data_IF_498136087856
#
_entry.id   IF_498136087856
#
_cell.length_a   1.000
_cell.length_b   1.000
_cell.length_c   1.000
_cell.angle_alpha   90.00
_cell.angle_beta   90.00
_cell.angle_gamma   90.00
#
_symmetry.space_group_name_H-M   'P 1'
#
loop_
_entity.id
_entity.type
_entity.pdbx_description
1 polymer ?
#
# COMPACT_ATOMS: atom_id res chain seq x y z
N UNK A 1 5.89 15.88 -0.69
CA UNK A 1 4.04 16.53 -1.25
C UNK A 1 4.10 16.59 0.56
N UNK A 2 4.25 15.81 1.41
CA UNK A 2 4.06 16.78 2.89
C UNK A 2 4.56 17.93 3.22
N UNK A 3 5.64 18.37 2.64
CA UNK A 3 6.36 19.71 2.88
C UNK A 3 5.89 20.63 2.48
N UNK A 4 5.13 19.99 1.34
CA UNK A 4 4.13 21.32 0.77
C UNK A 4 3.17 22.00 1.23
N UNK A 5 2.13 20.36 1.52
CA UNK A 5 1.50 21.25 2.33
C UNK A 5 1.58 21.65 3.72
N UNK A 6 2.54 21.26 4.54
CA UNK A 6 2.60 21.43 5.82
C UNK A 6 3.19 23.32 5.44
N UNK A 7 3.63 23.74 4.57
CA UNK A 7 4.41 25.08 4.01
C UNK A 7 3.00 26.05 3.56
N UNK A 8 1.50 25.47 3.15
CA UNK A 8 0.69 25.78 2.85
C UNK A 8 -0.67 25.84 3.92
N UNK A 9 -0.30 25.53 5.78
CA UNK A 9 -0.74 25.87 6.87
C UNK A 9 -1.89 24.10 7.26
N UNK A 10 -1.42 23.60 6.45
CA UNK A 10 -1.97 21.46 7.39
C UNK A 10 -0.68 21.40 7.79
N UNK A 11 -1.75 20.48 8.97
CA UNK A 11 -0.88 19.23 9.79
C UNK A 11 -1.20 18.22 8.83
N UNK A 12 0.29 18.44 8.49
CA UNK A 12 0.44 16.86 7.82
C UNK A 12 0.57 15.56 8.57
N UNK A 13 0.74 14.71 8.89
CA UNK A 13 0.95 13.00 9.73
C UNK A 13 0.78 12.19 8.90
N UNK A 14 2.33 11.34 8.54
CA UNK A 14 2.77 10.73 8.11
C UNK A 14 3.22 8.83 8.93
N UNK A 15 2.69 7.82 8.65
CA UNK A 15 3.64 7.09 8.74
C UNK A 15 3.89 5.75 7.81
N UNK A 16 5.67 5.03 8.34
CA UNK A 16 5.27 4.02 7.59
C UNK A 16 4.46 2.84 7.86
N UNK A 17 3.44 2.30 7.02
CA UNK A 17 3.11 0.99 6.62
C UNK A 17 3.72 -0.33 7.55
N UNK A 18 3.29 -1.47 7.91
CA UNK A 18 3.92 -2.44 8.43
C UNK A 18 4.47 -3.19 7.12
N UNK A 19 5.73 -3.49 7.59
CA UNK A 19 6.48 -3.77 6.57
C UNK A 19 7.35 -2.90 5.78
N UNK A 20 7.11 -1.88 5.52
CA UNK A 20 7.40 -0.17 5.04
C UNK A 20 8.37 0.48 5.89
N UNK A 21 9.80 0.94 5.29
CA UNK A 21 10.24 1.87 6.03
C UNK A 21 11.21 1.62 7.32
N UNK A 22 10.56 2.37 8.39
CA UNK A 22 10.81 2.19 9.94
C UNK A 22 10.14 1.50 10.48
N UNK A 23 8.83 1.27 9.92
CA UNK A 23 7.99 -0.03 10.31
C UNK A 23 8.64 -1.15 10.17
N UNK A 24 9.21 -1.62 9.15
CA UNK A 24 10.30 -2.83 9.51
C UNK A 24 11.08 -3.12 10.12
N UNK A 25 10.75 -4.38 11.09
CA UNK A 25 12.26 -4.46 11.69
C UNK A 25 13.42 -4.33 11.36
N UNK A 26 13.50 -4.82 10.42
CA UNK A 26 14.97 -5.54 9.19
C UNK A 26 14.53 -5.46 7.71
N UNK A 27 15.54 -5.61 7.00
CA UNK A 27 15.34 -6.00 5.40
C UNK A 27 14.81 -6.93 5.15
N UNK A 28 14.99 -8.06 6.09
CA UNK A 28 14.00 -9.41 5.51
C UNK A 28 12.47 -8.53 5.68
N UNK A 29 12.31 -8.01 6.84
CA UNK A 29 10.78 -8.15 7.10
C UNK A 29 10.17 -6.76 5.64
N UNK A 30 11.08 -5.88 4.69
CA UNK A 30 10.42 -5.25 4.22
C UNK A 30 9.61 -5.93 3.00
N UNK A 31 8.41 -5.51 2.81
CA UNK A 31 7.17 -5.77 2.16
C UNK A 31 6.57 -7.36 2.91
N UNK A 32 6.49 -6.87 4.31
CA UNK A 32 5.45 -7.90 5.41
C UNK A 32 4.95 -7.60 6.19
N UNK A 33 3.52 -7.57 5.99
CA UNK A 33 2.86 -6.85 7.16
C UNK A 33 2.53 -7.79 8.16
N UNK A 34 2.12 -8.98 8.48
CA UNK A 34 1.63 -9.86 9.64
C UNK A 34 1.97 -11.16 9.21
N UNK A 35 1.95 -12.23 10.01
CA UNK A 35 1.63 -13.75 9.59
C UNK A 35 0.18 -13.59 9.56
N UNK A 36 -0.70 -13.28 10.43
CA UNK A 36 -2.00 -12.85 10.53
C UNK A 36 -2.80 -11.89 10.29
N UNK A 37 -4.09 -11.61 9.59
CA UNK A 37 -4.80 -10.41 9.34
C UNK A 37 -4.34 -9.20 9.31
N UNK A 38 -2.70 -9.15 8.27
CA UNK A 38 -1.92 -8.38 8.21
C UNK A 38 -2.64 -6.81 7.41
N UNK A 39 -3.50 -7.05 6.73
CA UNK A 39 -4.49 -5.75 5.82
C UNK A 39 -5.20 -5.35 6.89
N UNK A 40 -5.78 -5.83 8.00
CA UNK A 40 -6.96 -5.46 8.57
C UNK A 40 -6.02 -4.66 10.34
N UNK A 41 -4.80 -5.13 10.46
CA UNK A 41 -3.78 -4.81 11.44
C UNK A 41 -3.35 -3.22 10.88
N UNK A 42 -2.81 -3.24 9.34
CA UNK A 42 -2.54 -2.01 8.57
C UNK A 42 -3.84 -0.97 8.73
N UNK A 43 -4.71 -1.28 8.64
CA UNK A 43 -5.72 -0.68 8.64
C UNK A 43 -6.12 -0.31 9.80
N UNK A 44 -6.11 -0.57 11.39
CA UNK A 44 -6.58 -0.38 12.59
C UNK A 44 -5.26 0.55 13.07
N UNK A 45 -3.71 0.89 12.49
CA UNK A 45 -2.81 1.13 12.61
C UNK A 45 -2.97 2.96 12.32
N UNK A 46 -3.82 2.67 10.67
CA UNK A 46 -4.42 3.96 10.20
C UNK A 46 -5.44 4.49 11.69
N UNK A 47 -6.79 3.87 11.98
CA UNK A 47 -6.88 4.07 13.30
C UNK A 47 -6.38 4.69 14.31
N UNK A 48 -5.69 3.87 14.36
CA UNK A 48 -4.87 4.35 16.16
C UNK A 48 -4.50 6.21 15.69
N UNK A 49 -3.78 5.76 14.59
CA UNK A 49 -3.15 7.40 13.90
C UNK A 49 -4.31 8.17 13.56
N UNK A 50 -4.79 7.92 13.23
CA UNK A 50 -5.82 9.12 13.23
C UNK A 50 -6.73 9.26 14.91
N UNK A 51 -7.11 8.70 15.26
CA UNK A 51 -7.55 9.03 16.67
C UNK A 51 -6.58 9.55 17.58
N UNK A 52 -5.29 9.23 17.24
CA UNK A 52 -4.19 9.88 18.22
C UNK A 52 -3.77 11.41 17.39
N UNK A 53 -4.28 11.36 16.62
CA UNK A 53 -4.02 13.30 15.66
C UNK A 53 -5.18 13.59 15.86
N UNK A 54 -6.34 12.90 15.80
CA UNK A 54 -7.81 13.93 16.17
C UNK A 54 -7.46 14.41 17.55
N UNK A 55 -7.36 13.46 18.67
CA UNK A 55 -6.88 14.04 19.79
C UNK A 55 -6.27 14.97 20.51
N UNK A 56 -5.04 15.58 19.34
CA UNK A 56 -3.81 16.11 19.57
C UNK A 56 -4.20 17.68 19.36
N UNK A 57 -5.44 17.66 18.15
CA UNK A 57 -5.52 18.45 17.15
C UNK A 57 -7.48 18.43 17.49
N UNK A 58 -7.62 18.81 17.85
CA UNK A 58 -9.00 18.91 18.27
C UNK A 58 -10.28 19.99 17.72
N UNK A 59 -10.83 19.70 16.94
CA UNK A 59 -11.88 20.21 16.51
C UNK A 59 -11.40 20.93 14.75
N UNK A 60 -10.04 20.33 14.21
CA UNK A 60 -9.40 20.72 13.00
C UNK A 60 -10.58 19.42 12.06
N UNK A 61 -10.29 19.89 10.71
CA UNK A 61 -10.98 19.23 9.62
C UNK A 61 -9.81 18.09 9.70
N UNK A 62 -10.56 16.88 9.01
CA UNK A 62 -9.52 15.61 8.96
C UNK A 62 -9.82 15.05 8.03
N UNK A 63 -8.41 15.21 6.69
CA UNK A 63 -8.63 14.58 5.61
C UNK A 63 -7.78 13.41 5.32
N UNK A 64 -7.82 11.84 4.80
CA UNK A 64 -7.17 10.71 4.73
C UNK A 64 -6.57 11.02 3.12
N UNK A 65 -5.23 10.56 2.59
CA UNK A 65 -4.68 10.73 1.50
C UNK A 65 -4.33 9.23 1.67
N UNK A 66 -4.71 8.53 0.40
CA UNK A 66 -4.20 7.04 -0.23
C UNK A 66 -4.08 7.05 -1.61
N UNK A 67 -2.80 6.40 -1.45
CA UNK A 67 -2.22 6.39 -3.21
C UNK A 67 -1.92 4.53 -2.72
N UNK A 68 -2.19 4.06 -4.25
CA UNK A 68 -1.87 3.00 -4.70
C UNK A 68 -2.35 1.68 -3.92
N UNK A 69 -1.49 0.89 -3.36
CA UNK A 69 -2.13 0.24 -1.83
C UNK A 69 -2.63 0.74 -1.15
N UNK A 70 -1.99 2.36 -0.21
CA UNK A 70 -2.82 2.72 0.30
C UNK A 70 -4.00 3.26 -0.21
N UNK A 71 -4.48 3.59 -1.09
CA UNK A 71 -5.69 3.52 -1.70
C UNK A 71 -6.99 2.56 -1.27
N UNK A 72 -6.69 0.79 -1.49
CA UNK A 72 -7.11 -0.06 -1.21
C UNK A 72 -7.63 0.33 0.67
N UNK A 73 -6.42 0.47 0.99
CA UNK A 73 -6.70 0.38 2.66
C UNK A 73 -7.50 1.85 3.53
N UNK A 74 -7.38 2.67 2.76
CA UNK A 74 -8.08 4.07 2.66
C UNK A 74 -9.54 3.81 2.58
N UNK A 75 -10.21 3.01 1.27
CA UNK A 75 -11.16 2.19 1.43
C UNK A 75 -11.65 1.56 2.07
N UNK A 76 -10.65 0.44 2.59
CA UNK A 76 -11.30 -0.37 3.55
C UNK A 76 -11.27 0.18 4.92
N UNK A 77 -11.14 1.65 5.49
CA UNK A 77 -10.94 2.17 6.45
C UNK A 77 -12.26 2.57 5.95
N UNK A 78 -12.70 3.72 5.16
CA UNK A 78 -14.01 4.33 5.10
C UNK A 78 -15.11 3.39 5.17
N UNK A 79 -15.04 1.98 4.57
CA UNK A 79 -16.00 0.84 4.70
C UNK A 79 -16.33 0.70 6.94
N UNK A 80 -15.23 0.50 6.84
CA UNK A 80 -15.22 -0.16 8.52
C UNK A 80 -15.42 1.51 9.58
N UNK A 81 -14.85 2.25 9.02
CA UNK A 81 -15.14 2.96 10.48
C UNK A 81 -15.71 4.94 9.26
N UNK A 82 -16.70 4.56 9.78
CA UNK A 82 -17.52 5.62 8.31
C UNK A 82 -17.63 7.12 8.98
N UNK A 83 -17.60 7.35 10.22
CA UNK A 83 -16.82 8.40 11.03
C UNK A 83 -15.48 9.16 11.01
N UNK A 84 -15.41 10.02 11.19
CA UNK A 84 -14.14 10.92 11.94
C UNK A 84 -13.17 11.24 10.98
N UNK A 85 -13.83 11.18 9.87
CA UNK A 85 -12.92 11.94 8.62
C UNK A 85 -14.36 13.21 7.88
N UNK A 86 -13.92 14.27 7.24
CA UNK A 86 -13.97 15.34 6.54
C UNK A 86 -14.03 15.32 4.93
N UNK A 87 -12.98 14.59 4.91
CA UNK A 87 -13.09 13.83 3.38
C UNK A 87 -11.99 12.81 3.04
N UNK A 88 -11.73 11.79 2.08
CA UNK A 88 -10.77 11.42 1.66
C UNK A 88 -10.77 11.63 0.26
N UNK A 89 -9.10 11.33 -0.38
CA UNK A 89 -7.99 11.16 -1.53
C UNK A 89 -7.74 10.18 -2.03
N UNK A 90 -8.37 9.50 -2.94
CA UNK A 90 -7.96 8.35 -3.49
C UNK A 90 -7.42 8.55 -4.71
N UNK A 91 -6.09 8.39 -4.62
CA UNK A 91 -5.40 7.72 -5.72
C UNK A 91 -4.32 7.18 -6.06
N UNK A 92 -4.33 6.97 -7.24
CA UNK A 92 -3.77 5.51 -8.11
C UNK A 92 -4.38 4.39 -7.78
N UNK A 93 -5.73 4.36 -7.48
CA UNK A 93 -6.76 3.28 -7.34
C UNK A 93 -7.44 2.45 -8.67
N UNK A 94 -7.47 1.23 -8.71
CA UNK A 94 -7.61 0.56 -9.43
C UNK A 94 -8.71 -0.59 -9.21
N UNK A 95 -9.37 -0.68 -10.37
CA UNK A 95 -10.80 -2.14 -10.32
C UNK A 95 -9.91 -3.45 -10.54
N UNK A 96 -10.29 -4.49 -10.28
CA UNK A 96 -9.72 -5.69 -10.88
C UNK A 96 -10.54 -6.66 -10.85
N UNK A 97 -10.61 -7.48 -11.94
CA UNK A 97 -11.97 -8.30 -11.70
C UNK A 97 -11.92 -9.53 -10.98
N UNK A 98 -12.75 -9.56 -10.47
CA UNK A 98 -13.26 -10.90 -9.48
C UNK A 98 -12.08 -12.34 -9.64
N UNK A 99 -12.26 -12.66 -10.93
CA UNK A 99 -11.68 -14.17 -11.31
C UNK A 99 -9.86 -13.76 -10.86
N UNK A 100 -9.76 -12.24 -11.49
CA UNK A 100 -8.11 -11.95 -11.24
C UNK A 100 -7.55 -11.81 -9.64
N UNK A 101 -8.66 -11.32 -9.13
CA UNK A 101 -8.55 -11.11 -7.66
C UNK A 101 -8.73 -12.79 -6.80
N UNK A 102 -9.25 -13.78 -7.18
CA UNK A 102 -9.40 -14.47 -7.00
C UNK A 102 -8.19 -15.46 -7.19
N UNK A 103 -7.97 -15.55 -8.12
CA UNK A 103 -6.99 -16.08 -8.75
C UNK A 103 -5.15 -15.67 -8.11
N UNK A 104 -4.97 -14.54 -8.12
CA UNK A 104 -3.91 -13.87 -7.05
C UNK A 104 -3.89 -14.71 -5.51
N UNK A 105 -5.20 -14.39 -5.31
CA UNK A 105 -5.47 -15.39 -3.67
C UNK A 105 -5.02 -16.98 -4.00
N UNK A 106 -5.39 -17.17 -4.56
CA UNK A 106 -4.64 -18.91 -4.81
C UNK A 106 -3.41 -18.73 -5.07
N UNK A 107 -2.87 -18.50 -5.95
CA UNK A 107 -1.34 -18.61 -5.94
C UNK A 107 -0.93 -18.19 -5.47
N UNK A 108 -0.80 -17.35 -4.44
CA UNK A 108 -0.48 -16.48 -3.20
C UNK A 108 -0.67 -17.27 -2.00
N UNK A 109 -1.70 -17.68 -2.06
CA UNK A 109 -1.67 -19.44 -0.81
C UNK A 109 -1.07 -20.30 -0.74
N UNK A 110 -0.88 -20.40 -2.30
CA UNK A 110 0.29 -22.14 -2.66
C UNK A 110 1.49 -21.11 -2.15
N UNK A 111 1.82 -20.11 -2.63
CA UNK A 111 3.03 -20.12 -2.54
C UNK A 111 3.44 -19.82 -0.88
N UNK A 112 2.37 -19.45 0.08
CA UNK A 112 2.58 -18.95 1.56
C UNK A 112 2.92 -21.02 1.86
N UNK A 113 1.95 -21.32 1.39
CA UNK A 113 2.13 -22.49 2.16
C UNK A 113 3.14 -24.11 1.83
N UNK A 114 3.96 -22.86 0.31
CA UNK A 114 4.85 -24.27 0.41
C UNK A 114 6.40 -23.26 0.58
N UNK A 115 5.97 -21.86 0.59
CA UNK A 115 7.77 -21.19 0.65
C UNK A 115 7.70 -20.50 2.02
N UNK A 116 6.57 -20.26 2.86
CA UNK A 116 6.16 -19.53 4.20
C UNK A 116 5.69 -18.07 3.25
N UNK A 117 4.86 -17.32 4.40
CA UNK A 117 4.51 -15.93 4.34
C UNK A 117 5.54 -14.95 4.14
N UNK A 118 6.73 -14.71 4.37
CA UNK A 118 7.64 -13.90 4.09
C UNK A 118 8.66 -14.13 2.90
N UNK A 119 7.74 -15.82 2.09
CA UNK A 119 8.59 -15.70 0.82
C UNK A 119 8.25 -14.40 -0.23
N UNK A 120 10.20 -14.05 -0.74
CA UNK A 120 10.18 -13.01 -1.34
C UNK A 120 9.70 -13.59 -2.97
N UNK A 121 8.20 -13.86 -3.67
CA UNK A 121 8.01 -14.78 -4.79
C UNK A 121 8.57 -13.83 -6.09
N UNK A 122 9.60 -13.77 -6.85
CA UNK A 122 9.88 -13.11 -8.18
C UNK A 122 8.32 -13.32 -9.13
N UNK A 123 7.75 -14.43 -9.14
CA UNK A 123 6.52 -15.49 -10.05
C UNK A 123 5.24 -14.21 -9.84
N UNK A 124 5.36 -14.12 -8.54
CA UNK A 124 4.04 -13.11 -7.88
C UNK A 124 4.41 -11.46 -7.99
N UNK A 125 5.64 -11.45 -7.60
CA UNK A 125 5.59 -9.68 -8.16
C UNK A 125 6.04 -9.54 -9.57
N UNK A 126 5.86 -10.60 -10.40
CA UNK A 126 6.08 -10.08 -12.09
C UNK A 126 4.15 -10.35 -12.47
N UNK A 127 3.81 -11.19 -11.57
CA UNK A 127 2.53 -10.98 -12.26
C UNK A 127 1.57 -9.43 -11.67
N UNK A 128 1.99 -9.20 -10.35
CA UNK A 128 1.51 -7.93 -9.93
C UNK A 128 2.02 -6.76 -10.51
N UNK A 129 3.50 -6.46 -11.01
CA UNK A 129 3.89 -5.18 -11.43
C UNK A 129 4.93 -5.46 -12.74
N UNK A 130 4.77 -6.60 -13.22
CA UNK A 130 5.76 -7.06 -14.23
C UNK A 130 5.04 -6.03 -15.62
N UNK A 131 3.74 -5.73 -15.79
CA UNK A 131 3.52 -5.45 -17.16
C UNK A 131 3.45 -3.46 -17.14
N UNK A 132 4.29 -2.75 -15.58
CA UNK A 132 3.86 -1.57 -15.56
C UNK A 132 4.79 -0.46 -16.48
N UNK A 133 5.94 -1.32 -17.30
CA UNK A 133 7.16 -0.75 -17.85
C UNK A 133 6.42 -0.69 -19.34
N UNK A 134 5.99 -1.92 -19.95
CA UNK A 134 5.70 -2.29 -20.86
C UNK A 134 4.60 -1.51 -22.02
N UNK A 135 4.29 -0.21 -21.69
CA UNK A 135 3.94 1.06 -21.74
C UNK A 135 4.96 2.26 -22.43
N UNK A 136 5.66 1.69 -21.75
CA UNK A 136 7.36 3.11 -21.91
C UNK A 136 8.10 1.77 -23.39
N UNK A 137 8.27 2.94 -23.87
CA UNK A 137 9.74 2.41 -25.24
C UNK A 137 10.86 2.92 -24.27
N UNK A 138 11.74 1.60 -24.75
CA UNK A 138 13.11 1.40 -23.73
C UNK A 138 12.75 1.75 -22.09
N UNK A 139 12.59 1.60 -21.32
CA UNK A 139 12.84 1.66 -20.16
C UNK A 139 14.26 1.94 -19.94
N UNK A 140 14.80 2.67 -19.22
CA UNK A 140 15.99 2.67 -18.62
C UNK A 140 16.40 1.66 -17.15
N UNK A 141 15.11 1.69 -16.52
CA UNK A 141 15.08 0.92 -15.01
C UNK A 141 13.55 0.35 -14.92
N UNK A 142 13.52 -0.68 -14.35
CA UNK A 142 12.62 -1.60 -14.03
C UNK A 142 11.56 -0.79 -13.48
N UNK A 143 12.02 0.73 -13.04
CA UNK A 143 11.10 1.54 -11.95
C UNK A 143 10.17 3.06 -13.15
N UNK A 144 10.59 2.69 -14.23
CA UNK A 144 10.52 4.30 -14.96
C UNK A 144 8.75 4.28 -15.36
N UNK A 145 8.08 3.57 -14.99
CA UNK A 145 6.99 3.27 -15.04
C UNK A 145 6.02 4.56 -13.38
N UNK A 146 6.97 4.81 -12.92
CA UNK A 146 6.37 5.50 -11.10
C UNK A 146 6.64 6.87 -11.48
N UNK A 147 7.54 7.65 -12.43
CA UNK A 147 7.86 9.08 -13.06
C UNK A 147 8.27 9.67 -13.86
N UNK A 148 7.79 10.72 -14.46
CA UNK A 148 8.83 11.09 -15.93
C UNK A 148 10.04 11.83 -16.02
N UNK A 149 10.04 12.32 -14.25
CA UNK A 149 11.64 12.60 -13.76
C UNK A 149 12.06 11.52 -13.32
N UNK A 150 13.32 11.53 -14.55
CA UNK A 150 14.53 10.32 -14.34
C UNK A 150 15.10 10.70 -13.11
N UNK A 151 15.25 11.84 -11.97
CA UNK A 151 16.23 12.09 -11.11
C UNK A 151 15.08 11.20 -9.87
N UNK A 152 14.17 11.63 -10.16
CA UNK A 152 12.85 11.24 -8.78
C UNK A 152 12.85 9.51 -9.35
N UNK A 153 12.90 8.69 -10.33
CA UNK A 153 13.46 7.42 -10.71
C UNK A 153 14.79 7.37 -9.78
N UNK A 154 15.68 7.61 -10.09
CA UNK A 154 17.05 7.29 -9.31
C UNK A 154 17.13 7.27 -8.42
N UNK A 155 16.39 8.59 -7.64
CA UNK A 155 16.39 8.55 -5.94
C UNK A 155 15.37 7.55 -5.28
N UNK A 156 14.48 7.08 -6.03
CA UNK A 156 14.07 5.19 -5.39
C UNK A 156 14.48 4.53 -5.66
N UNK A 157 15.34 4.00 -6.86
CA UNK A 157 16.16 3.39 -7.66
C UNK A 157 17.37 3.19 -6.32
N UNK A 158 17.65 3.87 -5.68
CA UNK A 158 18.77 4.23 -4.75
C UNK A 158 18.68 4.23 -3.16
N UNK A 159 17.33 4.36 -3.22
CA UNK A 159 16.50 4.32 -1.63
C UNK A 159 16.36 2.53 -0.95
N UNK A 160 17.35 2.21 -0.26
CA UNK A 160 17.35 0.74 0.25
C UNK A 160 15.83 0.20 0.78
N UNK A 161 15.04 1.36 0.97
CA UNK A 161 13.93 1.16 1.33
C UNK A 161 12.82 1.12 0.55
N UNK A 162 13.06 1.66 -0.87
CA UNK A 162 12.46 1.71 -1.77
C UNK A 162 12.56 0.12 -2.88
N UNK A 163 11.63 -0.37 -3.69
CA UNK A 163 12.39 -0.92 -4.77
C UNK A 163 12.27 -2.66 -4.49
N UNK A 164 11.79 -2.72 -3.13
CA UNK A 164 11.77 -4.23 -2.48
C UNK A 164 10.35 -5.12 -3.31
N UNK A 165 11.45 -6.14 -3.34
CA UNK A 165 10.00 -7.44 -3.29
C UNK A 165 9.09 -7.40 -2.55
N UNK A 166 7.58 -7.48 -2.98
CA UNK A 166 6.58 -7.66 -1.60
C UNK A 166 6.49 -9.41 -1.82
N UNK A 167 6.60 -9.64 -0.14
CA UNK A 167 6.46 -11.03 0.03
C UNK A 167 4.85 -11.34 -0.17
N UNK A 168 5.13 -12.97 -0.16
CA UNK A 168 3.60 -13.68 -0.72
C UNK A 168 2.92 -13.05 0.23
N UNK A 169 3.06 -12.95 1.96
CA UNK A 169 1.80 -12.44 2.64
C UNK A 169 1.17 -11.00 2.26
N UNK A 170 1.99 -10.21 2.18
CA UNK A 170 1.83 -9.14 1.48
C UNK A 170 0.89 -9.05 0.34
N UNK A 171 1.30 -9.57 -0.57
CA UNK A 171 0.75 -9.81 -1.52
C UNK A 171 -0.92 -10.06 -1.68
N UNK A 172 -1.08 -11.51 -0.45
CA UNK A 172 -1.84 -12.44 -0.31
C UNK A 172 -2.95 -11.42 0.85
N UNK A 173 -2.16 -10.58 1.23
CA UNK A 173 -3.55 -9.55 2.17
C UNK A 173 -3.75 -8.77 0.94
N UNK A 174 -3.40 -7.78 0.39
CA UNK A 174 -3.54 -7.12 -0.54
C UNK A 174 -4.41 -7.80 -1.76
N UNK A 175 -4.61 -8.71 -1.70
CA UNK A 175 -5.80 -9.37 -2.94
C UNK A 175 -6.86 -9.35 -1.46
N UNK A 176 -6.82 -10.00 -0.62
CA UNK A 176 -7.71 -9.83 0.40
C UNK A 176 -8.54 -8.47 0.59
N UNK A 177 -7.66 -7.85 0.41
CA UNK A 177 -8.03 -6.20 0.79
C UNK A 177 -8.79 -5.81 -0.83
N UNK A 178 -8.45 -5.79 -1.91
CA UNK A 178 -8.83 -5.24 -2.91
C UNK A 178 -10.33 -6.35 -3.30
N UNK A 179 -10.59 -7.63 -2.66
CA UNK A 179 -11.56 -8.03 -2.88
C UNK A 179 -13.01 -7.90 -1.74
N UNK A 180 -12.22 -7.25 -0.51
CA UNK A 180 -13.28 -6.70 0.38
C UNK A 180 -13.71 -5.16 -0.25
N UNK A 181 -13.25 -4.55 -0.57
CA UNK A 181 -13.18 -2.65 -1.39
C UNK A 181 -14.27 -3.35 -2.55
N UNK A 182 -13.98 -4.20 -3.17
CA UNK A 182 -14.59 -4.27 -4.29
C UNK A 182 -16.47 -5.11 -4.22
N UNK A 183 -16.76 -5.63 -3.52
CA UNK A 183 -17.82 -5.97 -3.04
C UNK A 183 -18.75 -5.05 -3.09
N UNK A 184 -20.39 -5.36 -4.09
CA UNK A 184 -20.95 -4.82 -4.05
C UNK A 184 -21.87 -4.10 -3.42
N UNK A 185 -21.36 -4.67 -1.86
CA UNK A 185 -22.17 -4.44 -0.40
C UNK A 185 -21.57 -3.60 0.50
N UNK A 186 -20.24 -3.64 -0.10
CA UNK A 186 -19.21 -2.36 0.74
C UNK A 186 -19.34 -1.07 0.05
#
# INVERSE_FOLDING_TARGET
>A
FAAFLAEHGYIVVLHDQLGHGKSAPDEAHLGFFSEENGWEKAVQDIRSLHDKTAAKYPGKPYFIFGHSMGSFLTRTYLIRFRTGLDGAVISGTGHQSPALVSAGMVMSAIDIRRNGSMHKSDFLNKMAFGTYNDKFENPRTSSDWLSRDEAAVDLYNEDPLCGFVPTAGLLHDMMNGIAFVTQPKN
#
